data_IF_629016163655
#
_entry.id   IF_629016163655
#
_cell.length_a   1.000
_cell.length_b   1.000
_cell.length_c   1.000
_cell.angle_alpha   90.00
_cell.angle_beta   90.00
_cell.angle_gamma   90.00
#
_symmetry.space_group_name_H-M   'P 1'
#
loop_
_entity.id
_entity.type
_entity.pdbx_description
1 polymer ?
#
# COMPACT_ATOMS: atom_id res chain seq x y z
N UNK A 1 28.25 -15.96 14.25
CA UNK A 1 26.85 -15.68 13.21
C UNK A 1 27.12 -13.85 12.34
N UNK A 2 26.56 -14.08 11.22
CA UNK A 2 26.49 -12.62 10.64
C UNK A 2 25.02 -11.95 9.89
N UNK A 3 24.76 -11.23 9.60
CA UNK A 3 23.88 -10.38 9.09
C UNK A 3 24.41 -9.64 7.85
N UNK A 4 24.06 -9.66 7.24
CA UNK A 4 24.49 -9.17 5.66
C UNK A 4 23.52 -8.34 5.07
N UNK A 5 23.65 -6.82 5.37
CA UNK A 5 22.73 -5.75 4.67
C UNK A 5 22.94 -5.79 3.28
N UNK A 6 22.44 -6.28 1.82
CA UNK A 6 22.75 -5.30 0.69
C UNK A 6 21.75 -4.79 -0.06
N UNK A 7 21.91 -3.53 -0.18
CA UNK A 7 20.83 -2.79 -0.67
C UNK A 7 20.63 -1.93 -1.94
N UNK A 8 20.34 -2.66 -3.20
CA UNK A 8 20.06 -1.84 -4.37
C UNK A 8 19.40 -0.61 -4.22
N UNK A 9 18.40 -0.08 -3.87
CA UNK A 9 17.56 0.81 -3.17
C UNK A 9 18.52 1.63 -1.59
N UNK A 10 18.66 2.44 -1.61
CA UNK A 10 18.64 3.08 -0.06
C UNK A 10 17.46 2.61 1.05
N UNK A 11 17.72 2.26 1.82
CA UNK A 11 16.52 2.04 2.63
C UNK A 11 17.07 2.63 4.74
N UNK A 12 16.78 3.07 5.10
CA UNK A 12 16.71 3.70 6.55
C UNK A 12 16.20 2.49 7.30
N UNK A 13 14.83 2.50 7.08
CA UNK A 13 14.47 1.88 8.01
C UNK A 13 14.74 0.50 7.94
N UNK A 14 14.55 -0.28 6.88
CA UNK A 14 15.13 -1.87 6.37
C UNK A 14 16.84 -1.92 7.54
N UNK A 15 17.39 -0.60 7.21
CA UNK A 15 19.30 -0.90 7.97
C UNK A 15 18.97 -0.86 9.24
N UNK A 16 18.00 0.43 10.13
CA UNK A 16 17.94 0.37 11.33
C UNK A 16 17.18 -1.21 11.75
N UNK A 17 16.26 -1.53 11.60
CA UNK A 17 15.74 -3.06 11.09
C UNK A 17 16.75 -4.28 11.52
N UNK A 18 17.77 -4.00 10.76
CA UNK A 18 18.46 -5.35 10.21
C UNK A 18 19.79 -5.39 11.61
N UNK A 19 20.49 -4.09 11.43
CA UNK A 19 21.16 -3.24 12.67
C UNK A 19 20.85 -3.51 14.15
N UNK A 20 19.82 -3.84 14.56
CA UNK A 20 18.78 -3.89 15.69
C UNK A 20 18.79 -5.71 15.79
N UNK A 21 18.49 -6.14 14.96
CA UNK A 21 18.74 -7.86 15.16
C UNK A 21 20.06 -7.91 15.49
N UNK A 22 21.21 -7.80 14.45
CA UNK A 22 22.68 -8.24 14.91
C UNK A 22 23.04 -7.81 15.89
N UNK A 23 22.55 -6.37 16.65
CA UNK A 23 22.91 -6.03 18.01
C UNK A 23 22.19 -6.95 18.55
N UNK A 24 21.00 -7.22 19.10
CA UNK A 24 20.21 -8.05 19.82
C UNK A 24 21.17 -9.15 20.54
N UNK A 25 21.66 -10.27 18.52
CA UNK A 25 22.19 -11.22 19.57
C UNK A 25 23.76 -11.55 19.38
N UNK A 26 24.56 -10.25 19.14
CA UNK A 26 25.87 -9.77 19.30
C UNK A 26 25.86 -10.46 17.63
N UNK A 27 25.28 -10.46 16.37
CA UNK A 27 26.02 -10.92 15.26
C UNK A 27 26.85 -9.88 14.53
N UNK A 28 27.93 -9.96 14.00
CA UNK A 28 28.43 -9.41 13.13
C UNK A 28 27.51 -8.90 11.72
N UNK A 29 27.59 -7.44 11.58
CA UNK A 29 26.33 -6.59 10.90
C UNK A 29 27.49 -5.88 9.86
N UNK A 30 27.11 -6.51 8.01
CA UNK A 30 27.99 -6.00 7.60
C UNK A 30 26.65 -5.10 6.16
N UNK A 31 26.94 -4.16 6.35
CA UNK A 31 26.31 -3.06 5.22
C UNK A 31 27.03 -2.99 4.13
N UNK A 32 26.01 -3.12 2.47
CA UNK A 32 26.60 -3.27 1.27
C UNK A 32 25.61 -2.38 0.92
N UNK A 33 26.04 -1.14 0.70
CA UNK A 33 25.31 -0.21 -0.10
C UNK A 33 25.64 -0.45 -1.56
N UNK A 34 24.73 -0.72 -2.73
CA UNK A 34 24.63 -1.15 -3.96
C UNK A 34 24.06 -0.38 -4.86
N UNK A 35 23.60 1.37 -4.34
CA UNK A 35 22.90 1.93 -4.34
C UNK A 35 22.91 2.52 -6.29
N UNK A 36 24.26 2.71 -6.16
CA UNK A 36 25.13 3.53 -7.49
C UNK A 36 25.83 2.32 -8.05
N UNK A 37 25.51 0.73 -8.62
CA UNK A 37 25.61 0.20 -9.14
C UNK A 37 25.22 0.11 -10.78
N UNK A 38 25.46 -0.55 -11.82
CA UNK A 38 24.58 -0.53 -12.64
C UNK A 38 22.94 -1.22 -12.27
N UNK A 39 22.19 -0.44 -12.80
CA UNK A 39 20.48 -0.79 -12.71
C UNK A 39 20.06 -1.87 -13.29
N UNK A 40 20.61 -2.78 -14.42
CA UNK A 40 20.41 -3.81 -15.10
C UNK A 40 20.59 -4.84 -14.09
N UNK A 41 19.22 -6.26 -14.26
CA UNK A 41 19.35 -7.18 -13.42
C UNK A 41 20.42 -7.79 -13.11
N UNK A 42 20.93 -8.35 -14.05
CA UNK A 42 22.55 -8.84 -14.22
C UNK A 42 23.12 -8.68 -13.28
N UNK A 43 23.69 -7.49 -13.49
CA UNK A 43 25.14 -6.79 -12.92
C UNK A 43 24.58 -6.81 -11.51
N UNK A 44 23.11 -6.74 -10.87
CA UNK A 44 22.51 -6.84 -9.55
C UNK A 44 23.29 -7.60 -8.96
N UNK A 45 22.50 -8.81 -9.64
CA UNK A 45 22.37 -10.27 -9.31
C UNK A 45 23.92 -10.56 -9.16
N UNK A 46 24.64 -10.19 -10.14
CA UNK A 46 26.01 -10.63 -10.22
C UNK A 46 27.12 -10.57 -9.04
N UNK A 47 26.45 -8.89 -8.79
CA UNK A 47 27.13 -7.86 -7.51
C UNK A 47 26.88 -8.77 -5.74
N UNK A 48 25.40 -9.28 -6.10
CA UNK A 48 24.41 -10.04 -5.09
C UNK A 48 25.49 -11.34 -4.40
N UNK A 49 25.70 -11.95 -5.28
CA UNK A 49 26.21 -13.45 -5.11
C UNK A 49 27.54 -13.35 -4.93
N UNK A 50 27.95 -12.31 -6.03
CA UNK A 50 29.64 -12.57 -5.59
C UNK A 50 29.86 -11.47 -4.35
N UNK A 51 28.83 -10.76 -3.78
CA UNK A 51 29.28 -10.33 -2.60
C UNK A 51 28.82 -11.22 -1.53
N UNK A 52 27.96 -12.11 -1.76
CA UNK A 52 27.65 -13.19 -0.50
C UNK A 52 28.84 -14.56 -0.38
N UNK A 53 29.41 -14.88 -1.70
CA UNK A 53 30.07 -15.43 -2.04
C UNK A 53 31.73 -15.05 -0.97
N UNK A 54 32.02 -13.60 -1.16
CA UNK A 54 32.94 -12.86 -0.73
C UNK A 54 32.86 -12.82 0.97
N UNK A 55 31.88 -12.53 1.19
CA UNK A 55 31.74 -12.66 2.91
C UNK A 55 31.69 -14.29 3.18
N UNK A 56 31.26 -14.88 2.83
CA UNK A 56 31.13 -16.87 2.86
C UNK A 56 32.33 -17.32 3.14
N UNK A 57 33.49 -16.38 2.31
CA UNK A 57 35.02 -16.70 2.55
C UNK A 57 35.35 -16.65 3.20
N UNK A 58 35.07 -15.49 3.77
CA UNK A 58 35.64 -14.62 5.04
C UNK A 58 35.14 -15.14 6.72
N UNK A 59 33.72 -15.59 6.68
CA UNK A 59 33.25 -16.61 7.33
C UNK A 59 34.28 -17.75 7.84
N UNK A 60 34.01 -17.92 9.50
CA UNK A 60 34.36 -19.64 9.29
C UNK A 60 33.60 -20.47 8.92
N UNK A 61 34.23 -21.79 9.05
CA UNK A 61 33.33 -23.02 8.68
C UNK A 61 32.48 -23.25 9.62
N UNK A 62 31.38 -23.64 9.10
CA UNK A 62 29.93 -23.85 9.93
C UNK A 62 28.96 -22.37 10.56
N UNK A 63 29.63 -21.36 10.30
CA UNK A 63 29.18 -19.67 10.82
C UNK A 63 27.63 -19.85 9.64
N UNK A 64 27.11 -19.21 10.40
CA UNK A 64 25.87 -18.97 9.54
C UNK A 64 25.56 -17.46 9.48
N UNK A 65 25.26 -17.31 8.13
CA UNK A 65 25.01 -16.00 7.66
C UNK A 65 23.96 -15.74 7.18
N UNK A 66 23.61 -14.84 7.41
CA UNK A 66 21.99 -14.49 7.12
C UNK A 66 21.78 -13.16 5.84
N UNK A 67 21.67 -13.12 4.64
CA UNK A 67 21.36 -12.00 3.61
C UNK A 67 20.20 -11.38 3.64
N UNK A 68 20.21 -10.25 3.58
CA UNK A 68 18.79 -9.05 3.95
C UNK A 68 18.91 -8.37 2.59
N UNK A 69 17.90 -7.96 1.59
CA UNK A 69 18.05 -6.94 1.17
C UNK A 69 17.37 -6.11 1.64
N UNK A 70 17.16 -4.57 1.26
CA UNK A 70 16.01 -3.63 1.47
C UNK A 70 14.27 -3.92 1.57
N UNK A 71 14.28 -5.17 0.62
CA UNK A 71 12.81 -5.77 0.97
C UNK A 71 12.15 -6.51 2.29
N UNK A 72 13.30 -6.64 2.86
CA UNK A 72 12.80 -7.65 4.33
C UNK A 72 13.08 -7.17 5.55
N UNK A 73 12.05 -7.27 6.34
CA UNK A 73 12.11 -6.98 7.77
C UNK A 73 12.15 -8.22 8.75
N UNK A 74 13.24 -8.33 10.01
CA UNK A 74 12.83 -9.11 11.02
C UNK A 74 11.62 -8.27 11.84
N UNK A 75 10.55 -9.45 11.87
CA UNK A 75 9.80 -9.32 12.73
C UNK A 75 9.66 -9.22 14.40
N UNK A 76 10.26 -11.05 14.55
CA UNK A 76 10.43 -11.69 15.60
C UNK A 76 11.63 -12.00 15.98
N UNK A 77 12.63 -11.00 16.49
CA UNK A 77 13.84 -11.40 16.46
C UNK A 77 14.59 -12.87 17.19
N UNK A 78 14.38 -13.70 16.70
CA UNK A 78 14.63 -15.19 17.47
C UNK A 78 16.25 -15.39 16.58
N UNK A 79 17.32 -16.37 17.12
CA UNK A 79 18.45 -16.59 17.07
C UNK A 79 18.58 -17.31 15.43
N UNK A 80 19.40 -17.40 15.14
CA UNK A 80 19.99 -17.55 13.42
C UNK A 80 19.98 -19.29 13.09
N UNK A 81 20.69 -19.81 14.26
CA UNK A 81 20.66 -21.35 14.58
C UNK A 81 19.36 -21.98 14.80
N UNK A 82 18.73 -21.28 15.75
CA UNK A 82 17.05 -21.69 15.70
C UNK A 82 16.31 -22.07 14.48
N UNK A 83 16.53 -20.59 13.90
CA UNK A 83 15.36 -20.45 12.60
C UNK A 83 16.05 -21.57 11.02
N UNK A 84 17.46 -21.85 11.35
CA UNK A 84 18.57 -22.71 10.17
C UNK A 84 18.10 -24.22 10.63
N UNK A 85 18.24 -24.31 11.72
CA UNK A 85 18.58 -25.79 12.70
C UNK A 85 19.65 -26.42 11.75
N UNK A 86 19.67 -27.88 11.71
CA UNK A 86 20.72 -28.46 10.93
C UNK A 86 21.03 -28.23 9.71
N UNK A 87 20.43 -27.57 8.80
CA UNK A 87 20.29 -27.27 7.75
C UNK A 87 21.46 -26.75 6.74
N UNK A 88 21.75 -26.62 5.79
CA UNK A 88 22.86 -26.35 5.16
C UNK A 88 22.18 -24.96 4.23
N UNK A 89 21.07 -24.53 4.06
CA UNK A 89 20.49 -23.53 4.17
C UNK A 89 19.01 -23.13 4.03
N UNK A 90 18.89 -21.93 4.81
CA UNK A 90 16.84 -21.79 4.48
C UNK A 90 16.80 -20.73 3.42
N UNK A 91 15.65 -21.23 1.94
CA UNK A 91 15.35 -20.59 1.51
C UNK A 91 13.74 -21.00 1.37
N UNK A 92 12.84 -19.96 1.35
CA UNK A 92 11.27 -20.05 1.38
C UNK A 92 10.64 -19.95 -0.23
N UNK A 93 10.06 -20.34 -0.56
CA UNK A 93 8.72 -20.45 -1.51
C UNK A 93 7.57 -19.79 -1.03
N UNK A 94 7.10 -18.16 -1.19
CA UNK A 94 6.33 -17.34 -1.11
C UNK A 94 5.45 -17.81 -2.43
N UNK A 95 3.63 -18.38 -2.45
CA UNK A 95 2.86 -18.98 -3.35
C UNK A 95 3.16 -20.14 -4.27
N UNK A 96 3.91 -20.96 -3.91
CA UNK A 96 3.99 -22.13 -5.09
C UNK A 96 5.15 -21.88 -6.54
N UNK A 97 5.77 -20.69 -6.57
CA UNK A 97 6.11 -20.13 -7.50
C UNK A 97 7.69 -19.40 -7.20
N UNK A 98 8.61 -20.47 -6.95
CA UNK A 98 9.73 -20.31 -6.84
C UNK A 98 10.14 -19.50 -5.42
N UNK A 99 11.76 -19.46 -5.24
CA UNK A 99 12.24 -19.19 -4.02
C UNK A 99 12.39 -17.92 -3.69
N UNK A 100 11.97 -16.82 -2.60
CA UNK A 100 12.30 -15.32 -2.48
C UNK A 100 13.34 -15.13 -2.36
N UNK A 101 14.25 -13.87 -2.87
CA UNK A 101 15.47 -13.92 -3.10
C UNK A 101 16.24 -12.57 -1.78
N UNK A 102 14.94 -12.09 -0.90
CA UNK A 102 14.70 -11.15 -0.15
C UNK A 102 15.96 -11.40 1.33
N UNK A 103 15.05 -12.58 2.17
CA UNK A 103 15.29 -13.15 2.86
C UNK A 103 16.23 -14.29 2.93
N UNK A 104 17.73 -14.75 2.76
CA UNK A 104 18.40 -16.29 2.84
C UNK A 104 19.30 -16.34 4.01
N UNK A 105 19.48 -17.76 4.04
CA UNK A 105 20.29 -18.15 5.62
C UNK A 105 20.99 -19.48 4.82
N UNK A 106 22.33 -19.27 4.87
CA UNK A 106 23.48 -19.71 4.61
C UNK A 106 23.71 -20.36 5.74
N UNK A 107 24.47 -21.50 5.56
CA UNK A 107 25.92 -22.10 6.43
C UNK A 107 26.67 -22.28 5.92
N UNK A 108 27.76 -21.51 6.64
CA UNK A 108 29.07 -21.73 5.46
C UNK A 108 30.03 -23.09 5.38
N UNK A 109 29.63 -23.49 4.52
CA UNK A 109 30.17 -24.94 4.62
C UNK A 109 31.16 -25.16 2.71
N UNK A 110 31.82 -26.07 2.33
CA UNK A 110 32.51 -25.97 1.05
C UNK A 110 31.44 -26.32 -0.22
N UNK A 111 30.28 -26.92 0.61
CA UNK A 111 29.60 -27.46 -0.26
C UNK A 111 28.45 -25.97 -0.51
N UNK A 112 28.01 -25.60 0.08
CA UNK A 112 27.36 -23.87 -0.05
C UNK A 112 28.13 -23.00 -0.76
N UNK A 113 29.41 -22.71 -0.62
CA UNK A 113 30.05 -22.32 -1.44
C UNK A 113 30.22 -22.24 -2.69
N UNK A 114 30.43 -23.82 -2.92
CA UNK A 114 30.69 -24.04 -4.18
C UNK A 114 29.18 -24.35 -5.07
N UNK A 115 28.05 -24.05 -4.59
CA UNK A 115 26.63 -24.08 -4.92
C UNK A 115 26.41 -22.28 -5.62
N UNK A 116 26.66 -21.68 -4.53
CA UNK A 116 26.34 -19.95 -4.46
C UNK A 116 27.31 -19.86 -5.99
N UNK A 117 28.75 -20.46 -5.80
CA UNK A 117 29.90 -20.17 -7.17
C UNK A 117 28.92 -20.77 -8.37
N UNK A 118 28.39 -21.59 -8.37
CA UNK A 118 27.36 -21.75 -10.02
C UNK A 118 26.48 -20.70 -9.93
N UNK A 119 25.82 -19.91 -8.84
CA UNK A 119 24.84 -18.79 -9.58
C UNK A 119 25.38 -17.60 -9.50
N UNK A 120 26.53 -17.46 -9.25
CA UNK A 120 27.43 -16.49 -9.55
C UNK A 120 27.65 -16.60 -11.46
N UNK A 121 28.28 -17.92 -11.41
CA UNK A 121 28.49 -18.47 -13.09
C UNK A 121 27.68 -17.73 -13.76
N UNK A 122 26.17 -18.20 -13.05
CA UNK A 122 25.29 -17.78 -14.15
C UNK A 122 24.91 -16.82 -14.41
N UNK A 123 25.20 -15.89 -13.43
CA UNK A 123 24.88 -14.29 -13.50
C UNK A 123 26.08 -13.57 -13.98
N UNK A 124 27.23 -14.02 -15.00
CA UNK A 124 28.39 -13.40 -15.08
C UNK A 124 27.81 -13.14 -17.09
N UNK A 125 28.07 -11.64 -17.52
CA UNK A 125 28.00 -11.26 -18.67
C UNK A 125 28.19 -12.41 -19.63
N UNK A 126 27.36 -12.71 -20.48
CA UNK A 126 27.34 -13.63 -21.55
C UNK A 126 26.82 -14.83 -21.65
N UNK A 127 26.48 -15.17 -20.49
CA UNK A 127 25.54 -16.70 -19.97
C UNK A 127 24.00 -16.24 -20.20
N UNK A 128 23.55 -16.76 -20.42
CA UNK A 128 21.77 -17.07 -20.50
C UNK A 128 21.49 -16.46 -19.59
N UNK A 129 21.21 -15.48 -19.06
CA UNK A 129 20.74 -14.68 -18.00
C UNK A 129 19.58 -15.16 -17.56
N UNK A 130 19.11 -15.78 -16.84
CA UNK A 130 17.43 -16.13 -16.08
C UNK A 130 16.16 -14.95 -16.80
N UNK A 131 15.33 -15.11 -16.70
CA UNK A 131 13.86 -13.75 -16.80
C UNK A 131 14.04 -13.04 -15.11
N UNK A 132 13.83 -13.90 -14.11
CA UNK A 132 13.75 -13.72 -13.16
C UNK A 132 14.83 -14.08 -11.99
N UNK A 133 15.33 -13.13 -10.86
CA UNK A 133 16.09 -13.79 -10.21
C UNK A 133 16.15 -15.03 -8.70
N UNK A 134 14.50 -15.28 -9.04
CA UNK A 134 14.03 -16.80 -7.88
C UNK A 134 14.71 -17.95 -9.27
N UNK A 135 14.76 -17.75 -9.99
CA UNK A 135 15.89 -18.88 -11.21
C UNK A 135 16.93 -19.79 -10.90
N UNK A 136 17.74 -18.53 -10.33
CA UNK A 136 18.89 -18.61 -9.90
C UNK A 136 19.03 -19.30 -8.27
N UNK A 137 17.74 -19.18 -7.80
CA UNK A 137 17.78 -19.99 -6.41
C UNK A 137 17.40 -21.30 -6.96
N UNK A 138 16.21 -21.62 -7.80
CA UNK A 138 15.79 -22.99 -8.18
C UNK A 138 16.45 -24.25 -7.89
N UNK A 139 17.79 -24.11 -7.93
CA UNK A 139 18.82 -24.96 -8.45
C UNK A 139 18.85 -25.96 -6.16
N UNK A 140 18.51 -24.82 -5.38
CA UNK A 140 18.46 -25.15 -3.82
C UNK A 140 16.97 -25.92 -3.39
N UNK A 141 16.86 -26.99 -2.60
CA UNK A 141 15.76 -27.10 -1.62
C UNK A 141 15.02 -25.90 -0.99
N UNK A 142 14.29 -25.26 -1.47
CA UNK A 142 13.38 -24.30 -0.71
C UNK A 142 12.14 -24.70 -0.01
N UNK A 143 12.01 -24.08 1.39
CA UNK A 143 11.03 -24.89 1.78
C UNK A 143 9.66 -24.17 1.07
N UNK A 144 8.53 -25.22 0.94
CA UNK A 144 7.43 -24.65 0.38
C UNK A 144 6.76 -23.93 1.88
N UNK A 145 5.89 -22.48 1.78
CA UNK A 145 4.58 -21.81 3.09
C UNK A 145 3.94 -22.74 2.96
N UNK A 146 3.33 -23.20 4.43
CA UNK A 146 4.23 -22.52 5.58
C UNK A 146 5.27 -23.27 5.96
N UNK A 147 6.40 -22.97 6.24
CA UNK A 147 7.86 -23.13 7.04
C UNK A 147 7.72 -22.39 8.13
N UNK A 148 7.27 -24.00 9.20
CA UNK A 148 7.23 -23.51 10.78
C UNK A 148 9.14 -24.00 11.20
N UNK A 149 9.45 -23.61 11.64
CA UNK A 149 10.64 -23.34 12.62
C UNK A 149 10.65 -23.87 14.03
N UNK A 150 11.17 -24.64 14.67
CA UNK A 150 10.89 -24.31 16.08
C UNK A 150 10.25 -25.93 16.46
N UNK A 151 9.32 -26.12 17.69
CA UNK A 151 9.26 -27.35 18.10
C UNK A 151 7.40 -27.24 17.61
N UNK A 152 5.98 -27.89 18.23
CA UNK A 152 4.90 -27.83 18.29
C UNK A 152 4.21 -26.75 19.38
N UNK A 153 4.96 -26.81 20.29
CA UNK A 153 4.74 -25.52 20.89
C UNK A 153 4.64 -24.34 21.24
N UNK A 154 5.78 -24.15 20.49
CA UNK A 154 6.57 -22.47 19.80
C UNK A 154 6.48 -22.60 18.34
N UNK A 155 5.83 -22.62 17.27
CA UNK A 155 6.02 -22.43 16.45
C UNK A 155 6.56 -20.80 15.94
N UNK A 156 7.28 -20.97 15.00
CA UNK A 156 7.65 -19.59 14.04
C UNK A 156 7.57 -19.64 12.52
N UNK A 157 6.68 -18.69 12.06
CA UNK A 157 7.37 -19.03 10.20
C UNK A 157 8.63 -18.33 9.82
N UNK A 158 8.84 -18.54 9.17
CA UNK A 158 10.44 -18.04 8.95
C UNK A 158 10.46 -17.00 8.34
N UNK A 159 9.17 -17.07 6.72
CA UNK A 159 9.26 -15.86 6.47
C UNK A 159 7.91 -16.21 5.92
N UNK A 160 6.92 -14.78 5.96
CA UNK A 160 6.12 -14.69 5.45
C UNK A 160 5.84 -13.31 4.49
N UNK A 161 5.04 -13.10 3.09
CA UNK A 161 4.61 -12.26 2.07
C UNK A 161 4.40 -10.89 2.72
N UNK A 162 4.52 -9.71 2.93
CA UNK A 162 3.90 -8.39 2.90
C UNK A 162 3.59 -7.75 1.70
N UNK A 163 2.92 -7.63 1.52
CA UNK A 163 2.31 -6.62 -0.04
C UNK A 163 1.32 -5.52 0.31
N UNK A 164 1.06 -4.96 -0.62
CA UNK A 164 -0.49 -3.46 -0.56
C UNK A 164 -1.60 -4.23 -0.08
N UNK A 165 -1.56 -5.28 -1.36
CA UNK A 165 -3.29 -5.77 -1.42
C UNK A 165 -3.11 -7.16 0.16
N UNK A 166 -2.53 -7.76 0.45
CA UNK A 166 -1.97 -8.52 1.19
C UNK A 166 -2.74 -7.95 2.77
N UNK A 167 -3.32 -8.66 2.94
CA UNK A 167 -4.10 -8.27 4.92
C UNK A 167 -2.71 -8.79 5.63
N UNK A 168 -2.38 -8.28 6.58
CA UNK A 168 -1.23 -8.51 7.74
C UNK A 168 -1.19 -9.92 8.13
N UNK A 169 -1.18 -10.55 8.24
CA UNK A 169 -1.34 -11.50 9.06
C UNK A 169 -0.25 -12.55 10.17
N UNK A 170 1.13 -11.61 10.04
CA UNK A 170 2.18 -11.33 11.02
C UNK A 170 1.81 -11.34 12.71
N UNK A 171 0.68 -9.86 12.51
CA UNK A 171 0.31 -9.92 14.32
C UNK A 171 0.01 -10.80 14.85
N UNK A 172 -0.51 -12.19 13.80
CA UNK A 172 -1.40 -13.36 14.86
C UNK A 172 -0.68 -14.12 14.80
N UNK A 173 0.63 -13.88 13.90
CA UNK A 173 1.35 -15.48 14.13
C UNK A 173 2.56 -14.92 14.65
N UNK A 174 3.66 -16.12 15.18
CA UNK A 174 5.07 -15.80 15.44
C UNK A 174 5.98 -15.60 14.07
N UNK A 175 6.10 -14.96 13.46
CA UNK A 175 7.02 -14.72 12.46
C UNK A 175 8.38 -13.98 12.26
N UNK A 176 9.48 -14.81 11.69
CA UNK A 176 10.81 -14.62 11.74
C UNK A 176 10.76 -13.24 10.78
N UNK A 177 10.77 -13.04 9.55
CA UNK A 177 11.16 -11.92 8.64
C UNK A 177 9.57 -11.96 7.85
N UNK A 178 9.70 -10.92 7.25
CA UNK A 178 8.87 -10.57 5.62
C UNK A 178 9.57 -10.53 4.69
N UNK A 179 9.05 -11.24 3.60
CA UNK A 179 9.52 -10.28 2.36
C UNK A 179 8.83 -9.52 1.65
N UNK A 180 9.01 -8.32 1.29
CA UNK A 180 8.01 -7.65 0.50
C UNK A 180 7.86 -7.87 -0.56
N UNK A 181 6.86 -7.87 -1.29
CA UNK A 181 6.78 -8.25 -2.75
C UNK A 181 5.73 -7.26 -3.23
N UNK A 182 5.13 -6.62 -4.12
CA UNK A 182 3.73 -6.37 -4.96
C UNK A 182 3.99 -7.23 -5.89
N UNK A 183 2.48 -7.81 -6.18
CA UNK A 183 2.10 -8.88 -7.16
C UNK A 183 1.71 -7.79 -8.23
N UNK A 184 1.91 -8.28 -9.36
CA UNK A 184 1.46 -7.44 -10.59
C UNK A 184 0.96 -8.48 -11.89
N UNK A 185 -0.32 -8.51 -12.12
CA UNK A 185 -0.45 -9.58 -12.94
C UNK A 185 -0.43 -10.11 -13.84
N UNK A 186 0.97 -8.95 -14.80
CA UNK A 186 1.86 -9.42 -15.70
C UNK A 186 3.36 -9.20 -14.84
N UNK A 187 4.16 -9.66 -15.43
CA UNK A 187 5.79 -9.52 -15.35
C UNK A 187 6.07 -10.42 -14.35
N UNK A 188 6.93 -11.21 -14.99
CA UNK A 188 8.20 -11.75 -14.10
C UNK A 188 8.52 -10.72 -12.80
N UNK A 189 8.70 -9.94 -12.19
CA UNK A 189 9.55 -9.17 -11.25
C UNK A 189 8.09 -8.73 -10.62
N UNK A 190 8.86 -9.29 -9.20
CA UNK A 190 8.23 -8.17 -8.01
C UNK A 190 8.73 -6.91 -8.06
N UNK A 191 8.05 -6.23 -8.14
CA UNK A 191 8.41 -4.72 -7.68
C UNK A 191 7.84 -4.19 -6.70
N UNK A 192 8.73 -3.87 -5.66
CA UNK A 192 7.95 -2.64 -4.82
C UNK A 192 8.33 -1.34 -4.63
N UNK A 193 7.29 -0.74 -4.02
CA UNK A 193 7.28 0.27 -4.21
C UNK A 193 7.45 0.71 -2.91
N UNK A 194 8.98 1.51 -2.95
CA UNK A 194 10.40 2.07 -2.38
C UNK A 194 9.90 2.64 -1.03
N UNK A 195 8.50 3.40 -0.76
CA UNK A 195 7.67 4.35 0.23
C UNK A 195 6.49 3.15 0.75
N UNK A 196 6.44 2.37 0.29
CA UNK A 196 5.18 1.14 0.91
C UNK A 196 6.08 0.42 1.82
N UNK A 197 7.54 -0.12 1.43
CA UNK A 197 8.63 -0.62 1.72
C UNK A 197 9.10 0.11 3.55
N UNK A 198 9.27 1.28 2.47
CA UNK A 198 9.89 2.06 4.52
C UNK A 198 8.52 2.67 5.14
N UNK A 199 7.23 2.69 4.85
CA UNK A 199 6.29 3.28 5.68
C UNK A 199 6.12 1.70 6.52
N UNK A 200 6.27 0.57 6.09
CA UNK A 200 6.07 -1.45 6.83
C UNK A 200 7.06 -1.24 7.73
N UNK A 201 8.20 -0.90 7.02
CA UNK A 201 9.80 -1.39 8.06
C UNK A 201 9.42 -0.13 9.24
N UNK A 202 9.17 0.73 9.01
CA UNK A 202 9.17 2.23 9.86
C UNK A 202 8.09 1.63 11.14
N UNK A 203 7.17 0.79 10.57
CA UNK A 203 5.93 0.60 11.54
C UNK A 203 6.20 -0.44 12.28
N UNK A 204 7.11 -1.43 11.27
CA UNK A 204 7.34 -3.18 12.27
C UNK A 204 8.73 -2.05 13.20
N UNK A 205 9.54 -1.49 12.95
CA UNK A 205 10.38 -0.71 14.17
C UNK A 205 9.92 0.16 14.96
N UNK A 206 8.98 0.73 14.90
CA UNK A 206 8.04 0.94 16.37
C UNK A 206 7.13 0.48 16.79
N UNK A 207 7.32 -0.93 16.77
CA UNK A 207 6.03 -1.69 17.40
C UNK A 207 6.80 -2.63 18.02
N UNK A 208 8.24 -2.81 17.72
CA UNK A 208 9.10 -4.28 18.22
C UNK A 208 8.55 -5.18 19.17
N UNK A 209 8.34 -4.16 20.66
CA UNK A 209 7.75 -4.38 21.72
C UNK A 209 6.52 -5.36 21.76
N UNK A 210 5.55 -4.75 20.95
CA UNK A 210 4.32 -4.84 20.83
C UNK A 210 3.67 -5.53 19.44
N UNK A 211 4.37 -6.21 18.79
CA UNK A 211 3.96 -6.76 17.25
C UNK A 211 2.38 -6.95 17.66
N UNK A 212 2.01 -7.73 18.29
CA UNK A 212 0.31 -7.90 18.79
C UNK A 212 -0.56 -6.53 18.75
N UNK A 213 -0.25 -5.88 18.72
CA UNK A 213 -0.69 -4.54 18.49
C UNK A 213 -0.50 -3.34 17.13
N UNK A 214 0.68 -3.82 16.37
CA UNK A 214 0.59 -3.24 15.33
C UNK A 214 -0.07 -3.12 14.49
N UNK A 215 -1.68 -3.11 14.53
CA UNK A 215 -2.87 -3.11 13.91
C UNK A 215 -4.02 -2.72 14.57
N UNK A 216 -3.60 -2.65 15.78
CA UNK A 216 -4.45 -2.44 16.93
C UNK A 216 -5.06 -0.96 17.03
N UNK A 217 -4.39 -0.45 17.00
CA UNK A 217 -4.19 1.63 17.02
C UNK A 217 -4.64 2.06 16.73
N UNK A 218 -6.17 1.99 17.16
CA UNK A 218 -7.47 2.77 16.04
C UNK A 218 -8.59 2.37 16.59
N UNK A 219 -9.37 1.62 17.34
CA UNK A 219 -9.85 1.49 18.48
C UNK A 219 -10.61 3.17 19.39
N UNK A 220 -10.45 3.90 18.96
CA UNK A 220 -10.73 5.38 19.68
C UNK A 220 -12.78 5.35 19.85
N UNK A 221 -12.74 5.36 20.94
CA UNK A 221 -14.46 5.22 21.51
C UNK A 221 -15.39 5.35 20.71
N UNK A 222 -16.05 4.26 19.51
CA UNK A 222 -16.63 4.15 18.56
C UNK A 222 -17.95 5.19 19.57
N UNK A 223 -18.35 5.06 20.40
CA UNK A 223 -19.40 5.01 21.27
C UNK A 223 -20.39 6.69 20.88
N UNK A 224 -18.83 7.55 20.33
CA UNK A 224 -19.29 8.93 21.01
C UNK A 224 -19.41 9.65 19.61
N UNK A 225 -19.09 9.23 18.60
CA UNK A 225 -19.24 9.68 17.00
C UNK A 225 -20.73 9.37 16.23
N UNK A 226 -21.30 10.53 16.19
CA UNK A 226 -22.81 10.20 15.12
C UNK A 226 -22.33 10.16 13.74
N UNK A 227 -23.60 9.15 13.77
CA UNK A 227 -23.66 8.66 11.61
C UNK A 227 -23.28 9.48 10.61
N UNK A 228 -23.66 10.60 10.83
CA UNK A 228 -23.59 11.38 9.79
C UNK A 228 -22.78 12.98 10.86
N UNK A 229 -22.28 13.44 10.22
CA UNK A 229 -21.57 14.84 10.57
C UNK A 229 -21.69 15.47 9.38
N UNK A 230 -21.65 16.84 9.01
CA UNK A 230 -21.82 18.14 7.63
C UNK A 230 -20.54 19.37 9.07
N UNK A 231 -19.59 19.35 7.95
CA UNK A 231 -18.90 21.04 7.94
C UNK A 231 -19.09 21.75 7.43
N UNK A 232 -19.62 23.17 7.60
CA UNK A 232 -19.68 24.19 6.44
C UNK A 232 -20.78 24.41 5.21
N UNK A 233 -21.68 23.69 6.24
CA UNK A 233 -23.08 23.12 5.17
C UNK A 233 -23.54 24.51 4.53
N UNK A 234 -24.09 24.27 3.75
CA UNK A 234 -25.00 25.31 2.03
C UNK A 234 -23.86 26.10 1.31
N UNK A 235 -22.46 25.48 1.10
CA UNK A 235 -21.63 26.39 0.47
C UNK A 235 -21.23 25.41 -0.86
N UNK A 236 -21.16 26.51 -1.79
CA UNK A 236 -21.20 26.19 -3.76
C UNK A 236 -20.18 24.77 -3.45
N UNK A 237 -19.40 24.39 -3.20
CA UNK A 237 -18.73 23.54 -3.61
C UNK A 237 -19.07 22.28 -2.46
N UNK A 238 -19.55 21.41 -2.77
CA UNK A 238 -19.52 19.84 -1.67
C UNK A 238 -18.95 18.60 -1.93
N UNK A 239 -18.39 18.18 -0.30
CA UNK A 239 -17.48 16.80 -1.15
C UNK A 239 -17.96 15.83 -0.26
N UNK A 240 -18.21 15.22 -0.64
CA UNK A 240 -19.51 13.67 0.15
C UNK A 240 -18.16 12.25 0.02
N UNK A 241 -17.88 11.83 1.49
CA UNK A 241 -17.52 10.57 1.43
C UNK A 241 -18.07 10.04 2.28
N UNK A 242 -17.98 8.53 2.43
CA UNK A 242 -18.66 7.54 3.16
C UNK A 242 -17.82 6.23 3.42
N UNK A 243 -17.81 5.91 5.05
CA UNK A 243 -16.99 4.88 4.77
C UNK A 243 -17.91 4.06 6.08
N UNK A 244 -18.26 2.52 6.17
CA UNK A 244 -18.47 2.19 6.88
C UNK A 244 -17.90 1.29 8.00
N UNK A 245 -17.99 0.79 9.26
CA UNK A 245 -17.14 0.36 10.24
C UNK A 245 -15.78 -0.55 9.99
N UNK A 246 -16.02 -1.40 8.89
CA UNK A 246 -15.33 -2.08 8.44
C UNK A 246 -14.13 -1.08 7.73
N UNK A 247 -14.09 -0.18 7.29
CA UNK A 247 -13.76 0.43 6.71
C UNK A 247 -12.63 2.12 7.68
N UNK A 248 -13.29 1.83 8.57
CA UNK A 248 -13.37 3.26 9.48
C UNK A 248 -11.57 3.37 9.81
N UNK A 249 -10.91 1.97 9.75
CA UNK A 249 -8.99 2.03 10.16
C UNK A 249 -8.80 3.63 9.46
N UNK A 250 -9.24 3.08 8.18
CA UNK A 250 -8.36 4.22 7.27
C UNK A 250 -9.47 5.70 6.95
N UNK A 251 -10.82 5.19 7.01
CA UNK A 251 -11.88 6.37 6.45
C UNK A 251 -11.29 7.54 7.51
N UNK A 252 -11.58 7.11 8.78
CA UNK A 252 -11.07 8.22 9.88
C UNK A 252 -9.83 9.22 9.56
N UNK A 253 -8.72 8.55 8.88
CA UNK A 253 -7.71 9.23 8.09
C UNK A 253 -7.94 10.22 7.20
N UNK A 254 -8.73 9.84 6.36
CA UNK A 254 -8.94 10.43 5.31
C UNK A 254 -10.24 11.82 5.68
N UNK A 255 -10.95 11.49 6.50
CA UNK A 255 -11.86 12.72 7.28
C UNK A 255 -10.96 13.47 8.22
N UNK A 256 -10.44 13.31 8.76
CA UNK A 256 -9.46 14.37 8.99
C UNK A 256 -9.05 15.29 8.00
N UNK A 257 -8.23 14.66 7.15
CA UNK A 257 -7.79 15.13 5.95
C UNK A 257 -8.80 16.09 5.28
N UNK A 258 -9.82 15.24 5.17
CA UNK A 258 -10.94 16.54 4.23
C UNK A 258 -11.73 16.98 4.82
N UNK A 259 -11.42 17.41 6.15
CA UNK A 259 -11.45 18.18 7.28
C UNK A 259 -11.30 19.47 6.93
N UNK A 260 -9.81 19.53 7.59
CA UNK A 260 -9.07 20.34 7.44
C UNK A 260 -8.78 21.08 5.97
N UNK A 261 -8.78 20.54 4.72
CA UNK A 261 -8.82 20.87 3.27
C UNK A 261 -10.59 21.54 3.29
N UNK A 262 -11.31 20.68 3.79
CA UNK A 262 -13.01 21.64 3.54
C UNK A 262 -12.57 23.14 4.65
N UNK A 263 -11.96 23.20 5.67
CA UNK A 263 -12.33 24.02 6.37
C UNK A 263 -11.32 25.44 6.09
N UNK A 264 -10.36 24.92 5.18
CA UNK A 264 -9.87 25.94 4.15
C UNK A 264 -9.80 26.42 3.41
N UNK A 265 -10.80 25.76 2.87
CA UNK A 265 -11.50 26.37 1.16
C UNK A 265 -12.99 26.90 1.63
N UNK A 266 -12.94 26.56 2.50
CA UNK A 266 -15.03 26.84 3.27
C UNK A 266 -15.98 26.20 1.85
N UNK A 267 -15.43 24.83 1.91
CA UNK A 267 -16.31 24.03 1.23
C UNK A 267 -17.28 23.09 2.08
N UNK A 268 -18.42 22.50 1.75
CA UNK A 268 -19.15 21.80 2.74
C UNK A 268 -18.76 20.53 2.49
N UNK A 269 -18.89 19.81 3.40
CA UNK A 269 -18.62 18.10 3.70
C UNK A 269 -18.86 17.46 4.46
N UNK A 270 -19.50 16.74 3.62
CA UNK A 270 -20.79 15.34 3.96
C UNK A 270 -19.53 14.28 4.37
N UNK A 271 -19.88 13.41 5.67
CA UNK A 271 -19.00 12.61 6.35
C UNK A 271 -20.09 11.88 6.73
N UNK A 272 -20.65 10.48 6.08
CA UNK A 272 -21.44 9.62 6.26
C UNK A 272 -20.62 8.03 7.00
N UNK A 273 -20.74 7.53 8.14
CA UNK A 273 -19.99 6.69 8.65
C UNK A 273 -20.63 4.88 8.41
N UNK A 274 -21.72 5.03 7.90
CA UNK A 274 -22.63 4.30 7.76
C UNK A 274 -22.96 4.82 6.41
N UNK A 275 -24.14 3.26 5.80
CA UNK A 275 -24.68 3.60 5.13
C UNK A 275 -26.23 4.44 5.77
N UNK A 276 -26.53 5.42 5.11
CA UNK A 276 -27.73 6.22 5.72
C UNK A 276 -28.82 5.46 5.40
N UNK A 277 -29.74 5.46 6.60
CA UNK A 277 -30.86 3.99 7.27
C UNK A 277 -31.98 4.68 5.58
N UNK A 278 -32.04 5.66 5.15
CA UNK A 278 -33.37 6.11 4.57
C UNK A 278 -32.64 5.50 2.64
N UNK A 279 -31.66 5.08 2.81
CA UNK A 279 -30.92 4.50 1.92
C UNK A 279 -30.65 2.96 1.53
N UNK A 280 -30.81 2.75 3.10
CA UNK A 280 -30.25 0.94 3.16
C UNK A 280 -31.20 0.55 3.36
N UNK A 281 -32.78 1.06 3.83
CA UNK A 281 -33.99 0.43 4.03
C UNK A 281 -34.99 0.23 2.57
N UNK A 282 -34.66 1.25 1.41
CA UNK A 282 -35.07 0.90 0.30
C UNK A 282 -34.21 -0.16 -0.77
N UNK A 283 -32.26 -0.35 0.21
CA UNK A 283 -31.71 -1.44 -1.10
C UNK A 283 -30.94 -1.57 -0.31
N UNK A 284 -30.76 -3.19 0.12
CA UNK A 284 -29.51 -3.61 1.08
C UNK A 284 -28.14 -3.44 0.45
N UNK A 285 -27.35 -2.67 0.64
CA UNK A 285 -26.17 -2.77 -0.55
C UNK A 285 -25.11 -2.10 0.58
N UNK A 286 -23.89 -3.14 -0.01
CA UNK A 286 -22.48 -2.66 0.76
C UNK A 286 -22.71 -0.47 0.33
N UNK A 287 -21.03 -0.05 1.06
CA UNK A 287 -20.81 1.30 0.80
C UNK A 287 -20.47 2.01 -0.22
N UNK A 288 -20.13 1.47 -1.64
CA UNK A 288 -20.01 1.58 -2.74
C UNK A 288 -20.83 1.91 -3.55
N UNK A 289 -21.59 1.02 -3.28
CA UNK A 289 -22.90 1.42 -4.09
C UNK A 289 -23.92 2.59 -4.15
N UNK A 290 -23.85 3.58 -2.63
CA UNK A 290 -24.27 4.64 -1.97
C UNK A 290 -23.75 5.86 -2.61
N UNK A 291 -22.89 5.94 -3.61
CA UNK A 291 -22.10 6.92 -4.25
C UNK A 291 -23.41 8.30 -5.08
N UNK A 292 -24.00 7.27 -6.24
CA UNK A 292 -25.06 8.27 -6.87
C UNK A 292 -26.23 8.60 -6.43
N UNK A 293 -26.61 7.88 -5.41
CA UNK A 293 -27.74 8.19 -4.46
C UNK A 293 -27.40 9.74 -3.99
N UNK A 294 -26.01 9.49 -3.08
CA UNK A 294 -25.35 11.12 -2.21
C UNK A 294 -25.14 12.01 -3.29
N UNK A 295 -24.62 11.43 -4.21
CA UNK A 295 -24.60 12.76 -4.73
C UNK A 295 -25.56 13.20 -5.38
N UNK A 296 -26.80 12.55 -5.91
CA UNK A 296 -28.27 13.15 -6.27
C UNK A 296 -29.02 13.92 -5.39
N UNK A 297 -28.89 13.65 -4.04
CA UNK A 297 -29.08 14.00 -3.13
C UNK A 297 -28.47 15.46 -2.84
N UNK A 298 -27.13 15.67 -2.71
CA UNK A 298 -26.50 16.85 -2.86
C UNK A 298 -26.84 17.57 -3.84
N UNK A 299 -26.40 17.54 -4.96
CA UNK A 299 -26.42 18.22 -6.16
C UNK A 299 -27.14 19.24 -6.19
N UNK A 300 -28.66 19.48 -5.86
CA UNK A 300 -29.62 20.40 -5.79
C UNK A 300 -28.97 21.41 -5.32
N UNK A 301 -28.21 21.38 -4.22
CA UNK A 301 -27.88 22.55 -3.01
C UNK A 301 -26.66 22.85 -2.75
N UNK A 302 -25.95 22.63 -4.28
CA UNK A 302 -24.54 22.63 -4.02
C UNK A 302 -24.18 23.36 -5.91
N UNK A 303 -23.45 24.32 -5.73
CA UNK A 303 -23.14 24.36 -7.99
C UNK A 303 -22.29 23.39 -8.16
N UNK A 304 -21.33 22.73 -7.40
CA UNK A 304 -20.44 21.46 -7.64
C UNK A 304 -20.88 20.52 -6.56
N UNK A 305 -20.81 19.56 -6.73
CA UNK A 305 -20.82 18.32 -6.01
C UNK A 305 -19.95 17.34 -6.38
N UNK A 306 -18.86 17.06 -5.30
CA UNK A 306 -17.53 16.00 -5.39
C UNK A 306 -17.78 15.23 -4.03
N UNK A 307 -17.73 13.57 -5.20
CA UNK A 307 -17.80 12.43 -4.63
C UNK A 307 -16.23 12.43 -4.40
N UNK A 308 -15.37 11.73 -3.06
CA UNK A 308 -13.92 11.42 -2.65
C UNK A 308 -14.04 10.19 -2.03
N UNK A 309 -13.78 8.82 -2.61
CA UNK A 309 -13.80 7.54 -1.84
C UNK A 309 -13.00 8.04 -0.50
N UNK A 310 -13.44 7.28 0.87
CA UNK A 310 -12.92 6.94 1.87
C UNK A 310 -11.14 6.49 1.81
N UNK A 311 -10.72 6.27 0.88
CA UNK A 311 -9.22 6.03 0.83
C UNK A 311 -8.79 7.18 -0.02
N UNK A 312 -9.15 8.06 -0.34
CA UNK A 312 -8.25 9.30 -0.83
C UNK A 312 -7.88 10.55 0.33
N UNK A 313 -6.84 10.88 -0.22
CA UNK A 313 -6.24 12.27 1.04
C UNK A 313 -6.16 13.20 -0.09
N UNK A 314 -5.87 14.22 0.04
CA UNK A 314 -5.61 15.35 -0.27
C UNK A 314 -4.48 15.71 0.04
N UNK A 315 -3.54 15.89 -0.42
CA UNK A 315 -1.89 15.86 -0.15
C UNK A 315 -1.34 17.36 -0.50
N UNK A 316 -2.22 18.07 -1.45
CA UNK A 316 -2.16 19.49 -1.19
C UNK A 316 -3.35 20.08 -0.84
N UNK A 317 -3.16 20.55 0.05
CA UNK A 317 -4.35 21.46 0.99
C UNK A 317 -4.03 22.84 0.34
N UNK A 318 -3.69 23.55 -0.50
CA UNK A 318 -3.71 24.74 -1.20
C UNK A 318 -4.65 24.87 -2.22
N UNK A 319 -4.23 23.91 -3.19
CA UNK A 319 -5.05 23.67 -4.40
C UNK A 319 -6.56 23.90 -4.49
N UNK A 320 -7.26 24.79 -4.96
CA UNK A 320 -8.55 24.43 -4.79
C UNK A 320 -9.63 23.58 -5.94
N UNK A 321 -10.72 22.61 -4.91
CA UNK A 321 -11.35 21.91 -6.48
C UNK A 321 -11.40 22.59 -7.65
N UNK A 322 -11.98 24.28 -7.53
CA UNK A 322 -11.94 25.09 -8.39
C UNK A 322 -11.29 25.00 -9.95
N UNK A 323 -10.18 25.13 -9.52
CA UNK A 323 -9.45 24.56 -10.95
C UNK A 323 -9.63 23.64 -11.58
N UNK A 324 -10.20 22.80 -11.27
CA UNK A 324 -10.91 21.74 -12.26
C UNK A 324 -11.49 21.79 -12.74
N UNK A 325 -12.72 23.09 -12.29
CA UNK A 325 -14.25 23.30 -12.94
C UNK A 325 -14.28 23.90 -14.01
N UNK A 326 -13.41 24.76 -14.32
CA UNK A 326 -13.76 25.89 -15.32
C UNK A 326 -13.95 25.00 -16.59
N UNK A 327 -14.92 25.69 -17.57
CA UNK A 327 -15.45 25.52 -19.05
C UNK A 327 -16.09 23.78 -18.74
N UNK A 328 -16.30 22.88 -17.93
CA UNK A 328 -17.17 21.88 -17.42
C UNK A 328 -17.85 21.63 -16.39
N UNK A 329 -18.71 20.56 -17.04
CA UNK A 329 -20.21 20.37 -16.36
C UNK A 329 -19.88 18.52 -15.51
N UNK A 330 -18.40 18.30 -15.79
CA UNK A 330 -18.12 17.09 -15.36
C UNK A 330 -16.89 17.03 -14.81
N UNK A 331 -16.58 16.62 -13.92
CA UNK A 331 -14.96 16.58 -13.04
C UNK A 331 -14.72 14.97 -12.97
N UNK A 332 -14.10 14.48 -13.78
CA UNK A 332 -13.55 12.61 -13.75
C UNK A 332 -12.04 12.71 -13.88
N UNK A 333 -11.38 11.56 -13.67
CA UNK A 333 -10.02 11.54 -13.69
C UNK A 333 -9.72 10.08 -14.57
N UNK A 334 -8.86 9.97 -15.17
CA UNK A 334 -8.67 9.10 -15.94
C UNK A 334 -8.21 7.48 -15.44
N UNK A 335 -8.69 6.41 -15.43
CA UNK A 335 -8.40 5.27 -14.72
C UNK A 335 -7.04 4.65 -15.14
N UNK A 336 -6.69 4.38 -13.87
CA UNK A 336 -5.57 3.05 -14.22
C UNK A 336 -5.38 1.98 -14.89
N UNK A 337 -5.93 1.08 -15.10
CA UNK A 337 -6.60 -0.02 -15.94
C UNK A 337 -7.35 0.31 -16.89
N UNK A 338 -8.54 -0.78 -17.21
CA UNK A 338 -9.04 -0.70 -18.45
C UNK A 338 -10.51 0.53 -18.89
N UNK A 339 -10.75 1.15 -17.43
CA UNK A 339 -11.81 2.07 -17.49
C UNK A 339 -11.87 3.16 -18.39
N UNK A 340 -12.63 4.15 -19.23
CA UNK A 340 -12.36 5.43 -19.55
C UNK A 340 -12.25 6.30 -18.04
N UNK A 341 -12.80 5.96 -16.69
CA UNK A 341 -12.62 7.10 -15.54
C UNK A 341 -12.39 6.05 -14.34
N UNK A 342 -11.92 6.61 -12.77
CA UNK A 342 -12.31 6.17 -11.79
C UNK A 342 -13.05 6.40 -11.47
N UNK A 343 -13.95 6.06 -10.71
CA UNK A 343 -14.92 6.67 -9.65
C UNK A 343 -14.90 6.79 -8.36
N UNK A 344 -13.56 7.06 -8.12
CA UNK A 344 -13.34 7.22 -6.43
C UNK A 344 -13.00 8.95 -6.50
N UNK A 345 -12.88 9.42 -7.22
CA UNK A 345 -12.82 11.15 -7.54
C UNK A 345 -13.66 11.64 -8.82
N UNK A 346 -14.79 12.37 -8.29
CA UNK A 346 -15.86 12.41 -9.40
C UNK A 346 -16.66 14.01 -8.83
N UNK A 347 -16.36 14.67 -9.69
CA UNK A 347 -17.42 15.74 -9.59
C UNK A 347 -18.45 16.20 -10.53
N UNK A 348 -19.50 16.94 -9.78
CA UNK A 348 -20.69 16.92 -10.78
C UNK A 348 -21.24 19.00 -10.45
N UNK A 349 -21.39 19.49 -11.79
CA UNK A 349 -21.93 20.44 -12.12
C UNK A 349 -23.66 20.55 -11.14
N UNK A 350 -23.93 21.34 -11.10
CA UNK A 350 -25.80 21.13 -10.87
C UNK A 350 -26.13 21.61 -12.46
N UNK A 351 -26.33 20.66 -13.13
CA UNK A 351 -27.37 20.91 -14.61
C UNK A 351 -28.11 19.96 -14.47
N UNK A 352 -29.09 20.00 -15.32
CA UNK A 352 -30.11 19.23 -15.77
C UNK A 352 -29.53 18.03 -16.27
N UNK A 353 -28.82 18.35 -16.86
CA UNK A 353 -27.93 16.69 -17.80
C UNK A 353 -27.10 16.20 -16.52
N UNK A 354 -26.63 16.44 -15.70
CA UNK A 354 -25.75 15.71 -14.53
C UNK A 354 -27.06 15.26 -13.41
N UNK A 355 -28.26 15.59 -13.12
CA UNK A 355 -29.16 15.00 -12.79
C UNK A 355 -30.10 13.88 -13.27
N UNK A 356 -30.24 13.70 -14.40
CA UNK A 356 -30.57 13.00 -15.16
C UNK A 356 -29.35 11.80 -15.31
N UNK A 357 -28.20 12.35 -15.25
CA UNK A 357 -27.03 11.26 -15.66
C UNK A 357 -26.61 9.91 -14.56
N UNK A 358 -27.07 11.43 -13.01
CA UNK A 358 -26.71 10.29 -11.94
C UNK A 358 -28.60 9.53 -11.84
N UNK A 359 -29.19 9.79 -12.35
CA UNK A 359 -31.01 9.45 -12.60
C UNK A 359 -30.65 7.64 -13.20
N UNK A 360 -29.54 7.83 -13.80
CA UNK A 360 -29.73 6.84 -15.22
C UNK A 360 -28.69 5.59 -13.55
N UNK A 361 -27.70 6.12 -13.53
CA UNK A 361 -26.72 5.75 -12.46
C UNK A 361 -27.21 4.55 -11.67
N UNK A 362 -28.11 5.39 -10.46
CA UNK A 362 -29.25 4.92 -10.06
C UNK A 362 -30.05 4.03 -10.37
N UNK A 363 -30.78 4.05 -11.32
CA UNK A 363 -31.93 2.93 -11.71
C UNK A 363 -30.85 1.80 -12.34
N UNK A 364 -29.42 1.64 -13.37
CA UNK A 364 -28.77 0.77 -13.31
C UNK A 364 -28.09 0.01 -12.16
N UNK A 365 -28.22 0.74 -11.12
CA UNK A 365 -27.75 0.00 -9.76
C UNK A 365 -28.65 -0.64 -9.08
N UNK A 366 -30.09 -0.01 -8.97
CA UNK A 366 -31.42 -0.89 -8.68
C UNK A 366 -31.56 -1.94 -8.94
N UNK A 367 -30.94 -2.04 -10.58
CA UNK A 367 -31.45 -3.47 -10.75
C UNK A 367 -30.44 -4.85 -10.75
N UNK A 368 -28.98 -4.14 -10.06
CA UNK A 368 -28.13 -5.00 -9.91
C UNK A 368 -28.49 -6.12 -8.91
N UNK A 369 -28.19 -7.53 -9.24
CA UNK A 369 -28.87 -8.61 -8.17
C UNK A 369 -28.06 -9.13 -6.63
N UNK A 370 -26.57 -9.23 -7.04
CA UNK A 370 -26.20 -8.87 -5.62
C UNK A 370 -25.28 -7.82 -5.61
N UNK A 371 -25.85 -6.80 -4.57
CA UNK A 371 -25.24 -5.85 -3.95
C UNK A 371 -24.86 -5.93 -2.81
N UNK A 372 -24.53 -6.81 -2.74
CA UNK A 372 -23.47 -7.61 -1.36
C UNK A 372 -21.92 -7.81 -1.76
N UNK A 373 -21.50 -7.85 -3.02
CA UNK A 373 -20.60 -7.70 -3.28
C UNK A 373 -20.15 -6.33 -4.30
N UNK A 374 -18.60 -6.44 -3.54
CA UNK A 374 -18.07 -4.38 -4.16
C UNK A 374 -18.14 -5.03 -5.69
N UNK A 375 -17.90 -5.79 -6.56
CA UNK A 375 -17.36 -6.37 -7.73
C UNK A 375 -18.88 -7.05 -8.83
N UNK A 376 -19.69 -7.59 -8.13
CA UNK A 376 -20.95 -7.69 -8.81
C UNK A 376 -20.87 -6.95 -10.18
N UNK A 377 -21.79 -7.19 -11.31
CA UNK A 377 -22.32 -5.94 -12.45
C UNK A 377 -20.86 -5.15 -12.89
N UNK A 378 -19.44 -5.35 -12.24
CA UNK A 378 -18.49 -4.43 -12.53
C UNK A 378 -18.13 -3.66 -11.45
N UNK A 379 -18.68 -3.73 -10.63
CA UNK A 379 -19.13 -2.40 -9.19
C UNK A 379 -19.88 -1.28 -9.71
N UNK A 380 -19.89 -0.32 -8.93
CA UNK A 380 -20.52 1.03 -8.89
C UNK A 380 -19.68 1.85 -9.97
N UNK A 381 -18.44 1.59 -10.31
CA UNK A 381 -17.05 2.22 -11.95
C UNK A 381 -18.04 1.82 -12.64
N UNK A 382 -18.65 0.34 -13.13
CA UNK A 382 -19.41 0.09 -14.23
C UNK A 382 -20.31 0.90 -14.37
N UNK A 383 -21.01 1.65 -13.71
CA UNK A 383 -22.64 1.92 -13.91
C UNK A 383 -22.83 3.06 -14.36
N UNK A 384 -21.15 3.76 -13.60
CA UNK A 384 -20.79 5.02 -14.04
C UNK A 384 -20.50 5.46 -15.36
N UNK A 385 -19.40 4.35 -15.50
CA UNK A 385 -18.52 4.80 -17.27
C UNK A 385 -19.77 4.30 -18.10
N UNK A 386 -20.70 3.32 -17.73
CA UNK A 386 -21.75 2.90 -18.57
C UNK A 386 -22.54 4.31 -19.39
N UNK A 387 -23.39 4.73 -18.11
CA UNK A 387 -24.23 6.24 -18.02
C UNK A 387 -23.25 7.44 -18.92
N UNK A 388 -22.15 7.66 -18.03
CA UNK A 388 -21.34 8.40 -19.30
C UNK A 388 -21.36 8.25 -20.54
N UNK A 389 -20.52 6.71 -20.77
CA UNK A 389 -20.34 6.54 -22.60
C UNK A 389 -21.47 6.88 -23.23
N UNK A 390 -22.42 6.71 -22.64
CA UNK A 390 -23.95 7.03 -23.47
C UNK A 390 -24.49 8.66 -23.15
N UNK A 391 -23.11 9.46 -23.17
CA UNK A 391 -23.55 11.05 -23.15
C UNK A 391 -22.51 11.24 -24.29
N UNK A 392 -22.62 11.03 -25.90
CA UNK A 392 -21.72 10.90 -26.98
C UNK A 392 -21.25 11.98 -27.01
N UNK A 393 -21.01 13.28 -25.99
CA UNK A 393 -20.65 14.56 -26.46
C UNK A 393 -19.17 14.41 -25.22
N UNK A 394 -18.84 13.50 -24.70
CA UNK A 394 -17.71 13.35 -23.27
C UNK A 394 -16.20 13.04 -24.65
N UNK A 395 -15.49 13.45 -24.75
CA UNK A 395 -14.33 13.19 -25.43
C UNK A 395 -13.32 12.73 -24.22
N UNK A 396 -12.40 11.65 -24.83
CA UNK A 396 -10.92 11.56 -23.58
C UNK A 396 -10.11 12.98 -23.13
N UNK A 397 -10.23 13.98 -23.82
CA UNK A 397 -9.32 15.04 -23.37
C UNK A 397 -10.70 15.66 -22.34
N UNK A 398 -12.00 15.38 -22.44
CA UNK A 398 -12.45 16.27 -21.08
C UNK A 398 -12.51 15.84 -19.77
N UNK A 399 -11.45 14.77 -19.40
CA UNK A 399 -11.40 13.40 -18.64
C UNK A 399 -9.85 14.21 -17.95
N UNK A 400 -10.22 14.63 -16.57
CA UNK A 400 -8.66 14.81 -16.54
C UNK A 400 -7.60 13.70 -16.31
N UNK A 401 -6.00 14.19 -16.62
CA UNK A 401 -4.93 13.26 -15.70
C UNK A 401 -5.38 12.80 -14.24
N UNK A 402 -5.42 10.86 -14.20
CA UNK A 402 -5.50 10.78 -13.45
C UNK A 402 -4.16 10.93 -11.87
N UNK A 403 -2.87 11.62 -12.81
CA UNK A 403 -1.61 12.30 -11.67
C UNK A 403 -2.31 13.98 -11.12
N UNK A 404 -3.71 14.15 -12.22
CA UNK A 404 -4.04 15.54 -11.41
C UNK A 404 -4.84 15.53 -10.00
N UNK A 405 -5.94 14.79 -10.27
CA UNK A 405 -7.30 14.74 -9.39
C UNK A 405 -7.31 13.64 -8.74
N UNK A 406 -7.09 12.57 -9.45
CA UNK A 406 -7.34 10.87 -8.68
C UNK A 406 -6.03 9.71 -8.91
N UNK A 407 -4.98 10.80 -7.97
CA UNK A 407 -3.54 9.79 -8.32
C UNK A 407 -3.27 8.75 -7.27
N UNK A 408 -3.06 7.39 -8.77
CA UNK A 408 -2.89 6.11 -7.38
C UNK A 408 -2.23 6.00 -6.71
N UNK A 409 -1.84 5.41 -5.46
CA UNK A 409 -0.77 5.86 -4.33
C UNK A 409 0.61 5.22 -5.32
N UNK A 410 0.77 4.56 -6.36
CA UNK A 410 2.01 4.41 -6.84
C UNK A 410 2.91 5.03 -7.52
N UNK A 411 2.01 5.91 -7.80
CA UNK A 411 2.47 7.37 -8.41
C UNK A 411 2.45 8.66 -7.38
N UNK A 412 2.29 8.68 -6.69
CA UNK A 412 2.56 9.79 -5.99
C UNK A 412 4.05 10.51 -5.96
N UNK A 413 3.85 11.50 -6.14
CA UNK A 413 4.71 12.58 -6.22
C UNK A 413 4.49 13.49 -4.91
N UNK A 414 5.36 14.14 -4.74
CA UNK A 414 5.38 15.47 -3.29
C UNK A 414 4.41 16.33 -3.69
N UNK A 415 4.04 16.91 -4.99
CA UNK A 415 3.07 18.10 -5.80
C UNK A 415 1.94 17.12 -6.03
N UNK A 416 1.65 16.01 -5.83
CA UNK A 416 0.23 15.52 -6.04
C UNK A 416 -0.45 15.97 -5.36
N UNK A 417 -1.76 16.34 -6.41
CA UNK A 417 -3.05 17.10 -5.75
C UNK A 417 -3.74 15.73 -4.55
N UNK A 418 -4.93 15.22 -5.02
CA UNK A 418 -4.94 14.42 -4.90
C UNK A 418 -4.71 12.59 -4.65
N UNK A 419 -4.66 12.08 -3.72
CA UNK A 419 -3.95 10.83 -4.04
C UNK A 419 -5.31 9.65 -3.42
N UNK A 420 -5.56 8.25 -4.21
CA UNK A 420 -5.93 7.31 -3.99
C UNK A 420 -5.34 5.95 -3.57
N UNK A 421 -5.42 5.33 -2.81
CA UNK A 421 -4.85 4.41 -1.65
C UNK A 421 -5.66 2.91 -2.51
N UNK A 422 -5.94 3.11 -3.75
CA UNK A 422 -6.68 1.74 -3.98
C UNK A 422 -6.22 0.44 -3.85
N UNK A 423 -6.85 -0.46 -3.95
CA UNK A 423 -6.24 -1.96 -4.31
C UNK A 423 -5.08 -2.37 -3.80
N UNK A 424 -5.59 -1.97 -1.95
CA UNK A 424 -4.83 -2.66 -0.79
C UNK A 424 -5.49 -2.56 0.54
N UNK A 425 -5.00 -3.41 1.28
CA UNK A 425 -5.93 -4.01 2.25
C UNK A 425 -6.10 -2.72 3.12
N UNK A 426 -7.16 -3.38 4.03
CA UNK A 426 -7.30 -2.02 4.91
C UNK A 426 -6.64 -1.63 5.78
N UNK A 427 -5.54 -2.33 6.41
CA UNK A 427 -4.50 -2.51 7.32
C UNK A 427 -3.35 -1.72 6.24
N UNK A 428 -2.92 -1.77 5.16
CA UNK A 428 -1.82 -1.43 4.64
C UNK A 428 -2.00 -0.01 3.90
N UNK A 429 -3.09 0.41 3.63
CA UNK A 429 -3.98 1.68 3.63
C UNK A 429 -3.72 2.19 4.17
N UNK A 430 -4.14 2.49 5.61
CA UNK A 430 -4.01 2.67 6.41
C UNK A 430 -2.86 3.30 7.39
N UNK A 431 -1.86 2.19 7.16
CA UNK A 431 -0.48 2.42 7.28
C UNK A 431 0.24 3.40 6.15
N UNK A 432 -0.29 3.67 5.15
CA UNK A 432 0.28 4.40 3.74
C UNK A 432 0.18 5.73 4.04
N UNK A 433 -1.38 5.91 4.08
CA UNK A 433 -1.94 6.93 4.32
C UNK A 433 -1.48 7.94 5.72
N UNK A 434 -1.56 7.15 6.79
CA UNK A 434 -1.12 7.71 7.97
C UNK A 434 0.56 8.25 7.67
N UNK A 435 1.15 7.15 7.23
CA UNK A 435 3.23 7.82 6.79
C UNK A 435 2.38 8.67 5.82
N UNK A 436 1.64 8.88 4.90
CA UNK A 436 2.26 10.31 3.78
C UNK A 436 1.92 11.52 4.66
N UNK A 437 0.71 11.29 5.85
CA UNK A 437 0.35 12.69 6.33
C UNK A 437 1.40 13.29 7.01
N UNK A 438 2.45 12.36 7.91
CA UNK A 438 3.26 12.10 8.67
C UNK A 438 4.29 13.30 7.43
N UNK A 439 4.97 12.80 6.28
CA UNK A 439 6.13 13.67 5.41
C UNK A 439 5.63 14.66 4.82
N UNK A 440 4.12 14.88 4.82
CA UNK A 440 3.96 16.10 4.10
C UNK A 440 3.65 17.21 5.78
N UNK A 441 3.51 16.50 6.62
CA UNK A 441 4.06 17.25 8.10
C UNK A 441 5.60 17.90 7.97
N UNK A 442 6.37 16.28 8.09
CA UNK A 442 7.84 17.10 8.01
C UNK A 442 8.43 18.01 7.20
N UNK A 443 7.96 17.69 6.13
CA UNK A 443 8.20 19.05 4.75
C UNK A 443 7.80 19.97 4.76
N UNK A 444 6.41 20.22 5.57
CA UNK A 444 5.92 21.95 6.14
C UNK A 444 6.66 22.25 7.21
N UNK A 445 7.24 21.47 7.68
CA UNK A 445 8.05 21.85 9.27
C UNK A 445 9.39 22.51 8.34
N UNK A 446 10.53 21.50 7.78
CA UNK A 446 11.27 22.09 6.86
C UNK A 446 11.57 23.18 6.15
N UNK A 447 10.26 23.26 5.27
CA UNK A 447 9.76 24.27 4.71
C UNK A 447 9.74 25.89 5.55
N UNK A 448 10.24 25.64 6.70
CA UNK A 448 9.68 27.02 8.02
C UNK A 448 8.11 27.45 7.68
N UNK A 449 7.18 26.55 7.31
CA UNK A 449 5.88 26.96 7.13
C UNK A 449 5.33 26.72 8.57
N UNK A 450 4.89 27.18 9.50
CA UNK A 450 4.28 26.86 10.69
C UNK A 450 2.95 25.93 10.77
N UNK A 451 3.01 24.92 11.78
CA UNK A 451 2.45 23.70 11.82
C UNK A 451 1.55 24.60 12.89
N UNK A 452 -0.06 24.74 12.15
CA UNK A 452 -0.88 24.97 13.00
C UNK A 452 -1.47 24.25 14.21
N UNK A 453 -0.86 24.18 15.66
CA UNK A 453 -1.16 23.72 16.58
C UNK A 453 -3.03 24.02 16.59
N UNK A 454 -3.41 22.79 16.32
CA UNK A 454 -4.36 22.35 16.78
C UNK A 454 -4.78 21.00 17.67
N UNK A 455 -4.96 21.23 19.28
CA UNK A 455 -5.77 21.28 20.24
C UNK A 455 -5.12 20.67 21.34
N UNK A 456 -5.54 21.83 22.02
CA UNK A 456 -4.76 21.56 23.80
C UNK A 456 -5.96 20.50 24.46
N UNK A 457 -5.37 19.77 25.22
CA UNK A 457 -5.87 19.26 25.75
C UNK A 457 -6.45 20.41 27.26
N UNK A 458 -8.02 20.06 26.86
CA UNK A 458 -8.70 20.81 28.63
C UNK A 458 -9.32 19.38 29.12
#
# INVERSE_FOLDING_TARGET
MQVISLFLHPSRAALDNHRHYAALHGYRHIVIDAADIYRNAPAQWLFKYESLLSEMHRAEEGEIVLLLSENAAIVEPVPLDFVLGERDWLLTRIKDVQPQPDVQIWRNTARVRAELLKVVNRCRFGSPIPPIETDLLDAFDACTFPRVCGNARNPIYAVLAASGPLMPVWPRFRVFALAIAEEHADLSRTCVHPRLREALIEHLNAHRNNHARAFEDGASDESTMTAMSTCNPGRPVSITTVYTPEAAIYGRIAEANLREYCERHGYTLYVHREVPRRIAERLPMRGNWVKPFLLRENLPHHEWAFWLDADTLVNDLDRPLESFCSSRDLVLARDVGTWIFNSGVMGFRRTPANAALLDRVIASVENVDDKQSLVSGGGDQWHFNCAVSEQASLGSEDICSLVDINTPWGFRVPSSFLVHYHGMSPQMRALLMSYDLRLRRAEMEHAGMAVGDSVGMK
#
